data_IF_308235920286
#
_entry.id   IF_308235920286
#
_cell.length_a   1.000
_cell.length_b   1.000
_cell.length_c   1.000
_cell.angle_alpha   90.00
_cell.angle_beta   90.00
_cell.angle_gamma   90.00
#
_symmetry.space_group_name_H-M   'P 1'
#
loop_
_entity.id
_entity.type
_entity.pdbx_description
1 polymer ?
#
# COMPACT_ATOMS: atom_id res chain seq x y z
N UNK A 1 10.43 0.91 12.87
CA UNK A 1 9.21 1.86 13.31
C UNK A 1 8.02 1.12 13.95
N UNK A 2 7.72 0.91 15.30
CA UNK A 2 6.80 1.07 16.10
C UNK A 2 5.64 1.39 15.61
N UNK A 3 4.54 1.02 15.67
CA UNK A 3 3.18 1.79 15.66
C UNK A 3 2.83 2.60 16.85
N UNK A 4 2.84 4.12 17.04
CA UNK A 4 2.35 4.52 18.35
C UNK A 4 1.56 3.89 19.13
N UNK A 5 0.95 2.94 18.96
CA UNK A 5 0.25 1.90 19.80
C UNK A 5 1.27 0.90 20.54
N UNK A 6 2.24 0.74 19.75
CA UNK A 6 3.18 -0.44 19.92
C UNK A 6 2.67 -1.81 20.08
N UNK A 7 1.19 -2.00 19.01
CA UNK A 7 1.02 -3.78 18.44
C UNK A 7 1.34 -3.70 17.24
N UNK A 8 1.82 -3.41 16.29
CA UNK A 8 2.32 -3.54 15.06
C UNK A 8 3.03 -2.86 14.57
N UNK A 9 4.80 -3.56 14.05
CA UNK A 9 5.90 -3.32 13.06
C UNK A 9 5.42 -3.22 11.67
N UNK A 10 5.60 -2.21 10.70
CA UNK A 10 5.68 -2.74 9.54
C UNK A 10 7.13 -3.74 9.47
N UNK A 11 7.05 -4.22 7.99
CA UNK A 11 8.34 -4.64 7.63
C UNK A 11 9.28 -3.54 7.04
N UNK A 12 8.25 -2.51 6.39
CA UNK A 12 9.02 -1.18 5.76
C UNK A 12 7.92 -0.09 5.66
N UNK A 13 8.56 0.94 6.04
CA UNK A 13 7.52 2.25 6.32
C UNK A 13 8.33 3.70 5.57
N UNK A 14 7.09 4.58 5.11
CA UNK A 14 7.63 5.97 4.51
C UNK A 14 7.13 6.92 5.10
N UNK A 15 7.45 8.00 5.60
CA UNK A 15 7.22 8.92 6.26
C UNK A 15 7.46 10.49 5.64
N UNK A 16 7.00 11.66 4.92
CA UNK A 16 7.70 12.61 4.22
C UNK A 16 7.88 13.75 5.83
N UNK A 17 9.29 14.38 5.39
CA UNK A 17 9.82 14.98 6.74
C UNK A 17 8.71 16.30 7.44
N UNK A 18 7.40 16.28 6.41
CA UNK A 18 6.55 17.27 6.85
C UNK A 18 5.67 17.02 8.03
N UNK A 19 5.75 15.54 8.41
CA UNK A 19 5.13 14.86 9.46
C UNK A 19 5.85 15.47 10.93
N UNK A 20 4.96 16.50 11.69
CA UNK A 20 5.80 16.95 13.03
C UNK A 20 6.49 15.96 14.00
N UNK A 21 6.43 14.56 14.09
CA UNK A 21 6.94 14.07 15.33
C UNK A 21 7.70 12.75 14.38
N UNK A 22 8.57 12.31 15.39
CA UNK A 22 9.66 10.86 14.59
C UNK A 22 8.36 9.80 15.30
N UNK A 23 7.50 9.82 16.20
CA UNK A 23 6.55 8.70 16.86
C UNK A 23 4.66 9.28 15.56
N UNK A 24 5.07 9.54 14.50
CA UNK A 24 3.72 9.83 13.49
C UNK A 24 3.29 8.71 12.86
N UNK A 25 2.38 8.79 12.64
CA UNK A 25 2.23 6.89 11.91
C UNK A 25 2.86 7.43 10.75
N UNK A 26 3.23 6.45 9.75
CA UNK A 26 4.08 6.91 8.32
C UNK A 26 2.47 6.76 7.15
N UNK A 27 3.07 7.04 5.97
CA UNK A 27 1.54 7.61 5.17
C UNK A 27 1.60 6.27 4.34
N UNK A 28 3.08 5.67 3.69
CA UNK A 28 3.18 3.91 3.46
C UNK A 28 3.57 3.16 4.20
N UNK A 29 2.98 2.23 4.28
CA UNK A 29 3.60 0.75 4.65
C UNK A 29 3.57 -0.31 3.51
N UNK A 30 4.67 -0.68 3.46
CA UNK A 30 4.86 -2.34 3.68
C UNK A 30 5.00 -3.46 3.94
N UNK A 31 4.07 -4.38 4.00
CA UNK A 31 4.44 -6.01 4.48
C UNK A 31 4.34 -6.84 3.65
N UNK A 32 5.23 -7.73 3.72
CA UNK A 32 5.71 -8.53 3.01
C UNK A 32 5.60 -10.13 3.66
N UNK A 33 5.22 -11.16 2.42
CA UNK A 33 5.21 -12.35 3.31
C UNK A 33 5.75 -13.24 2.25
N UNK A 34 6.72 -14.49 3.04
CA UNK A 34 6.73 -15.91 2.26
C UNK A 34 5.91 -16.57 2.25
N UNK A 35 5.14 -16.97 1.48
CA UNK A 35 4.22 -18.19 0.82
C UNK A 35 3.03 -18.60 2.00
N UNK A 36 1.88 -18.66 1.36
CA UNK A 36 0.19 -19.70 1.76
C UNK A 36 -0.07 -18.79 3.03
N UNK A 37 0.21 -17.62 3.23
CA UNK A 37 -0.58 -16.71 4.36
C UNK A 37 -1.06 -15.38 3.34
N UNK A 38 -1.11 -15.25 2.36
CA UNK A 38 -2.10 -14.42 2.10
C UNK A 38 -3.25 -13.19 2.82
N UNK A 39 -3.97 -14.10 3.52
CA UNK A 39 -4.82 -13.87 4.37
C UNK A 39 -4.39 -13.18 5.42
N UNK A 40 -3.34 -13.33 5.85
CA UNK A 40 -2.30 -12.43 7.08
C UNK A 40 -2.33 -11.15 6.24
N UNK A 41 -1.71 -10.92 4.95
CA UNK A 41 -1.39 -9.82 4.69
C UNK A 41 -2.92 -9.02 4.27
N UNK A 42 -4.05 -9.75 4.04
CA UNK A 42 -5.08 -9.07 3.75
C UNK A 42 -5.70 -8.40 5.60
N UNK A 43 -5.28 -9.09 6.40
CA UNK A 43 -5.74 -8.61 7.79
C UNK A 43 -4.50 -7.53 8.43
N UNK A 44 -3.31 -7.37 8.02
CA UNK A 44 -2.36 -6.81 8.47
C UNK A 44 -2.37 -5.43 7.23
N UNK A 45 -3.13 -5.43 6.50
CA UNK A 45 -3.28 -3.89 5.26
C UNK A 45 -4.87 -3.43 5.65
N UNK A 46 -5.84 -4.34 6.31
CA UNK A 46 -6.93 -3.58 6.86
C UNK A 46 -6.43 -2.96 8.09
N UNK A 47 -5.52 -3.50 9.20
CA UNK A 47 -5.34 -3.48 9.98
C UNK A 47 -4.82 -2.08 10.55
N UNK A 48 -3.65 -1.56 9.45
CA UNK A 48 -3.13 -0.70 9.07
C UNK A 48 -4.02 0.56 8.60
N UNK A 49 -4.74 0.41 7.84
CA UNK A 49 -5.81 1.40 7.72
C UNK A 49 -7.48 2.10 8.45
N UNK A 50 -7.33 0.79 9.20
CA UNK A 50 -8.14 0.57 10.60
C UNK A 50 -8.19 1.76 11.55
N UNK A 51 -6.62 1.38 11.90
CA UNK A 51 -6.22 1.98 13.17
C UNK A 51 -5.61 3.38 13.23
N UNK A 52 -4.85 3.49 12.07
CA UNK A 52 -3.98 4.80 12.37
C UNK A 52 -4.46 5.86 12.08
N UNK A 53 -5.37 6.17 12.49
CA UNK A 53 -6.73 7.26 12.51
C UNK A 53 -6.89 7.71 11.16
N UNK A 54 -6.60 7.39 9.72
CA UNK A 54 -6.32 8.18 8.57
C UNK A 54 -5.26 8.32 7.82
N UNK A 55 -3.97 8.13 9.16
CA UNK A 55 -2.82 8.90 8.56
C UNK A 55 -1.41 7.93 7.97
N UNK A 56 -1.84 6.39 7.93
CA UNK A 56 -1.54 5.58 6.94
C UNK A 56 -2.64 5.98 5.41
N UNK A 57 -1.88 6.19 4.33
CA UNK A 57 -2.88 6.35 2.95
C UNK A 57 -2.93 5.66 1.99
N UNK A 58 -1.33 4.46 2.23
CA UNK A 58 -1.33 3.66 1.27
C UNK A 58 -0.60 2.48 1.93
N UNK A 59 -1.18 1.00 1.89
CA UNK A 59 -0.70 -0.04 2.64
C UNK A 59 -0.22 -1.04 0.93
N UNK A 60 1.26 -1.44 1.11
CA UNK A 60 1.26 -2.45 -0.06
C UNK A 60 1.65 -3.88 0.09
N UNK A 61 0.70 -4.47 0.40
CA UNK A 61 0.91 -5.70 0.68
C UNK A 61 2.12 -7.03 -0.27
N UNK A 62 3.09 -7.73 -0.37
CA UNK A 62 3.62 -8.50 -1.42
C UNK A 62 3.68 -9.88 -1.17
N UNK A 63 3.22 -10.55 -1.68
CA UNK A 63 3.10 -12.09 -1.18
C UNK A 63 4.54 -12.27 -2.03
N UNK A 64 5.40 -13.35 -1.74
CA UNK A 64 6.09 -13.75 -2.76
C UNK A 64 6.16 -15.47 -2.62
N UNK A 65 6.13 -16.32 -3.62
CA UNK A 65 5.64 -17.31 -3.82
C UNK A 65 7.45 -18.39 -4.83
N UNK A 66 8.15 -18.74 -3.48
CA UNK A 66 9.22 -19.25 -4.37
C UNK A 66 8.92 -20.75 -5.29
N UNK A 67 8.36 -21.25 -4.66
CA UNK A 67 7.34 -22.32 -5.55
C UNK A 67 6.97 -22.62 -6.93
N UNK A 68 6.42 -21.17 -7.38
CA UNK A 68 5.45 -20.33 -8.41
C UNK A 68 6.53 -19.63 -9.07
N UNK A 69 7.70 -19.19 -8.27
CA UNK A 69 8.30 -18.11 -8.76
C UNK A 69 7.50 -16.36 -8.78
N UNK A 70 6.44 -16.49 -8.12
CA UNK A 70 5.37 -15.16 -8.26
C UNK A 70 5.32 -14.43 -7.50
N UNK A 71 5.75 -12.96 -7.81
CA UNK A 71 5.09 -11.92 -6.81
C UNK A 71 3.58 -11.77 -7.09
N UNK A 72 2.91 -11.34 -5.93
CA UNK A 72 1.68 -10.94 -5.66
C UNK A 72 1.68 -9.83 -5.14
N UNK A 73 1.14 -8.78 -5.50
CA UNK A 73 1.54 -7.32 -4.97
C UNK A 73 -0.03 -6.56 -5.00
N UNK A 74 -0.48 -5.88 -3.70
CA UNK A 74 -2.02 -5.41 -3.67
C UNK A 74 -1.73 -4.04 -3.12
N UNK A 75 -2.10 -2.97 -3.34
CA UNK A 75 -2.18 -1.85 -2.69
C UNK A 75 -3.92 -2.13 -2.24
N UNK A 76 -3.66 -1.18 -1.22
CA UNK A 76 -4.65 -1.33 -0.40
C UNK A 76 -4.88 0.47 0.55
N UNK A 77 -6.24 1.11 0.67
CA UNK A 77 -6.25 2.27 0.30
C UNK A 77 -8.04 1.97 0.96
N UNK A 78 -7.70 3.56 2.02
CA UNK A 78 -9.19 3.64 2.58
C UNK A 78 -10.01 5.08 1.65
N UNK A 79 -11.35 4.04 0.97
CA UNK A 79 -12.01 4.51 0.31
C UNK A 79 -13.22 5.16 0.37
N UNK A 80 -13.46 6.15 0.22
CA UNK A 80 -14.84 6.72 0.80
C UNK A 80 -16.08 6.14 -0.31
N UNK A 81 -17.15 5.69 0.54
CA UNK A 81 -18.22 5.32 -0.33
C UNK A 81 -18.68 6.07 -1.64
N UNK A 82 -19.03 5.93 -2.73
CA UNK A 82 -19.60 7.11 -3.95
C UNK A 82 -20.90 7.88 -2.89
N UNK A 83 -20.75 8.95 -2.56
CA UNK A 83 -22.08 10.17 -2.15
C UNK A 83 -23.40 9.68 -2.54
N UNK A 84 -24.20 8.95 -1.53
CA UNK A 84 -25.41 8.48 -1.83
C UNK A 84 -26.18 10.04 -1.42
N UNK A 85 -26.89 10.29 -2.10
CA UNK A 85 -27.84 11.77 -2.39
C UNK A 85 -27.66 12.09 -1.04
N UNK A 86 -27.78 13.18 -0.60
CA UNK A 86 -27.97 13.88 0.86
C UNK A 86 -29.56 13.30 0.98
N UNK A 87 -29.49 12.99 2.23
CA UNK A 87 -31.15 12.60 2.59
C UNK A 87 -30.75 13.27 4.14
N UNK A 88 -31.22 14.59 4.53
CA UNK A 88 -31.32 15.23 5.54
C UNK A 88 -32.00 14.71 6.80
N UNK A 89 -30.88 13.20 7.51
CA UNK A 89 -32.05 12.90 8.70
C UNK A 89 -30.26 11.86 8.91
N UNK A 90 -29.98 12.27 10.66
CA UNK A 90 -28.93 11.55 11.46
C UNK A 90 -27.95 11.45 10.30
N UNK A 91 -26.63 11.89 10.94
CA UNK A 91 -24.76 12.17 10.48
C UNK A 91 -24.49 10.96 10.60
N UNK A 92 -24.62 10.29 9.85
CA UNK A 92 -23.58 8.77 9.27
C UNK A 92 -22.71 9.29 7.97
N UNK A 93 -21.90 9.99 8.78
CA UNK A 93 -20.62 10.34 7.24
C UNK A 93 -20.05 9.25 6.95
N UNK A 94 -20.57 8.77 5.72
CA UNK A 94 -19.58 7.53 5.55
C UNK A 94 -18.12 7.19 5.67
N UNK A 95 -18.14 6.37 6.58
CA UNK A 95 -16.44 6.13 6.93
C UNK A 95 -15.85 5.28 6.00
N UNK A 96 -14.68 5.80 5.38
CA UNK A 96 -13.48 5.25 4.82
C UNK A 96 -13.63 3.51 5.11
N UNK A 97 -13.66 2.88 4.08
CA UNK A 97 -13.15 1.59 4.32
C UNK A 97 -12.14 1.12 3.36
N UNK A 98 -11.28 0.23 3.94
CA UNK A 98 -9.91 -0.32 3.51
C UNK A 98 -10.60 -1.34 2.34
N UNK A 99 -9.54 -1.09 1.23
CA UNK A 99 -10.02 -1.32 -0.08
C UNK A 99 -8.92 -1.85 -0.74
N UNK A 100 -8.97 -3.00 -1.79
CA UNK A 100 -8.12 -2.93 -2.71
C UNK A 100 -8.26 -2.12 -3.40
N UNK A 101 -7.39 -1.16 -4.11
CA UNK A 101 -7.42 -0.38 -5.10
C UNK A 101 -6.45 -0.60 -6.46
N UNK A 102 -5.52 -1.53 -6.24
CA UNK A 102 -4.54 -2.33 -6.99
C UNK A 102 -4.09 -3.80 -6.49
N UNK A 103 -4.61 -4.69 -7.72
CA UNK A 103 -3.74 -6.21 -7.14
C UNK A 103 -2.94 -5.71 -9.18
N UNK A 104 -1.73 -6.81 -8.41
CA UNK A 104 -0.75 -6.96 -9.62
C UNK A 104 0.19 -8.24 -9.36
N UNK A 105 -0.23 -9.07 -10.49
CA UNK A 105 0.56 -10.37 -10.27
C UNK A 105 2.08 -10.43 -11.19
N UNK A 106 3.30 -10.92 -11.13
CA UNK A 106 4.04 -11.50 -11.61
C UNK A 106 4.54 -12.93 -11.66
N UNK A 107 4.66 -13.42 -12.29
CA UNK A 107 4.89 -15.08 -12.70
C UNK A 107 6.31 -14.94 -13.95
N UNK A 108 6.98 -15.33 -13.89
CA UNK A 108 8.16 -14.87 -14.67
C UNK A 108 8.35 -13.71 -15.28
N UNK A 109 8.43 -13.78 -16.33
CA UNK A 109 8.43 -12.67 -17.40
C UNK A 109 7.02 -11.94 -17.63
N UNK A 110 5.83 -12.16 -17.23
CA UNK A 110 4.48 -12.30 -17.33
C UNK A 110 3.80 -11.61 -16.34
N UNK A 111 3.42 -9.94 -16.68
CA UNK A 111 2.76 -8.67 -15.33
C UNK A 111 1.78 -8.81 -16.06
N UNK A 112 0.53 -8.79 -14.92
CA UNK A 112 -0.30 -8.14 -14.63
C UNK A 112 -0.98 -7.30 -13.74
N UNK A 113 -1.91 -6.38 -14.00
CA UNK A 113 -2.39 -5.12 -13.80
C UNK A 113 -1.34 -3.85 -13.54
N UNK A 114 -0.37 -3.79 -14.34
CA UNK A 114 0.74 -2.94 -14.37
C UNK A 114 -0.19 -2.14 -14.37
N UNK A 115 0.42 -0.18 -14.12
CA UNK A 115 1.22 -0.18 -13.20
C UNK A 115 1.33 0.07 -12.09
N UNK A 116 2.09 -0.10 -10.95
CA UNK A 116 1.65 -0.04 -9.60
C UNK A 116 1.60 1.99 -9.60
N UNK A 117 0.71 2.21 -8.67
CA UNK A 117 0.61 3.97 -8.87
C UNK A 117 0.39 4.03 -7.38
N UNK A 118 1.62 5.00 -6.89
CA UNK A 118 1.73 5.78 -5.38
C UNK A 118 1.56 7.45 -5.70
N UNK A 119 0.38 7.58 -5.36
CA UNK A 119 -0.21 8.97 -5.33
C UNK A 119 0.52 9.74 -4.47
N UNK A 120 1.79 11.13 -5.05
CA UNK A 120 2.37 12.14 -4.43
C UNK A 120 1.94 12.57 -3.25
N UNK A 121 0.84 13.08 -3.48
CA UNK A 121 -0.11 13.61 -2.41
C UNK A 121 -0.49 13.15 -1.30
N UNK A 122 -0.85 11.47 -1.20
CA UNK A 122 -1.12 10.41 -0.44
C UNK A 122 0.50 10.21 0.40
N UNK A 123 1.58 10.34 -0.58
CA UNK A 123 2.72 9.78 -0.02
C UNK A 123 3.08 11.09 1.13
N UNK A 124 3.43 12.69 0.23
CA UNK A 124 4.10 13.48 0.72
C UNK A 124 2.93 14.52 1.72
N UNK A 125 1.72 14.41 1.59
CA UNK A 125 1.00 15.29 2.26
C UNK A 125 0.74 16.98 1.92
N UNK A 126 1.47 17.15 0.80
CA UNK A 126 1.14 18.17 -0.01
C UNK A 126 1.06 18.10 -1.63
N UNK A 127 0.51 19.05 -2.41
CA UNK A 127 0.36 19.12 -4.17
C UNK A 127 2.19 18.92 -4.36
N UNK A 128 2.05 18.48 -5.11
CA UNK A 128 3.52 18.39 -6.59
C UNK A 128 3.64 19.58 -6.96
N UNK A 129 5.19 19.95 -6.48
CA UNK A 129 5.43 21.67 -7.29
C UNK A 129 6.22 20.97 -8.50
N UNK A 130 7.42 21.72 -9.09
CA UNK A 130 7.74 21.39 -10.44
C UNK A 130 8.66 20.28 -10.96
N UNK A 131 8.53 19.66 -11.63
CA UNK A 131 9.00 18.00 -11.51
C UNK A 131 8.75 16.97 -10.71
N UNK A 132 7.95 17.16 -9.59
CA UNK A 132 7.47 16.02 -8.84
C UNK A 132 5.64 15.78 -9.35
N UNK A 133 5.95 14.45 -8.46
CA UNK A 133 4.72 13.61 -9.40
C UNK A 133 4.26 12.25 -8.82
N UNK A 134 3.37 11.70 -9.49
CA UNK A 134 2.87 10.37 -8.80
C UNK A 134 4.27 9.55 -9.09
N UNK A 135 4.27 7.94 -8.01
CA UNK A 135 5.73 7.31 -8.23
C UNK A 135 5.28 6.38 -9.51
N UNK A 136 5.60 5.60 -10.21
CA UNK A 136 4.52 4.80 -11.79
C UNK A 136 5.95 3.71 -11.46
N UNK A 137 5.57 2.65 -10.96
CA UNK A 137 6.37 1.52 -11.33
C UNK A 137 5.62 0.83 -12.52
N UNK A 138 6.26 0.93 -13.62
CA UNK A 138 5.54 0.72 -14.77
C UNK A 138 5.60 -0.90 -15.56
N UNK A 139 4.85 -1.92 -16.26
CA UNK A 139 5.57 -3.19 -16.52
C UNK A 139 7.08 -3.44 -16.44
N UNK A 140 7.51 -2.57 -17.10
CA UNK A 140 9.21 -2.62 -17.51
C UNK A 140 10.07 -2.80 -15.98
N UNK A 141 9.47 -1.82 -14.99
CA UNK A 141 10.32 -1.82 -13.78
C UNK A 141 9.96 -2.99 -13.07
N UNK A 142 8.96 -3.39 -13.05
CA UNK A 142 8.60 -4.25 -12.28
C UNK A 142 8.79 -5.91 -12.98
N UNK A 143 9.31 -5.83 -14.72
CA UNK A 143 9.52 -6.91 -14.41
C UNK A 143 11.57 -7.01 -14.47
N UNK A 144 12.13 -5.84 -14.61
CA UNK A 144 13.41 -5.71 -14.14
C UNK A 144 13.68 -6.35 -12.40
N UNK A 145 12.94 -5.56 -11.93
CA UNK A 145 12.59 -6.30 -10.56
C UNK A 145 12.83 -7.51 -9.88
N UNK A 146 11.61 -8.18 -10.54
CA UNK A 146 11.46 -9.48 -10.32
C UNK A 146 12.67 -10.28 -11.09
N UNK A 147 12.84 -9.81 -12.24
CA UNK A 147 14.14 -10.93 -12.79
C UNK A 147 15.20 -10.39 -11.93
N UNK A 148 16.16 -9.17 -11.52
CA UNK A 148 16.89 -8.94 -10.78
C UNK A 148 16.65 -10.00 -9.17
N UNK A 149 15.83 -9.70 -8.05
CA UNK A 149 15.34 -10.41 -7.29
C UNK A 149 15.47 -11.63 -7.59
N UNK A 150 15.34 -12.70 -8.98
CA UNK A 150 14.96 -13.96 -8.79
C UNK A 150 16.60 -14.23 -9.29
N UNK A 151 17.36 -13.30 -9.35
CA UNK A 151 18.65 -14.03 -10.26
C UNK A 151 19.14 -14.16 -9.09
N UNK A 152 19.24 -12.83 -8.07
CA UNK A 152 20.21 -12.53 -6.90
C UNK A 152 20.30 -13.33 -5.83
N UNK A 153 18.69 -13.88 -5.49
CA UNK A 153 18.04 -14.84 -4.50
C UNK A 153 18.27 -16.10 -4.58
N UNK A 154 18.88 -17.12 -5.69
CA UNK A 154 18.52 -17.85 -6.27
C UNK A 154 20.12 -18.97 -5.13
#
# INVERSE_FOLDING_TARGET
MIAPSGLKEPDSSFAPVSRPSEDAWPTLVLETVLSHSQMRLVADARWWLENAGGEVKIVIAVSVSWANMRFHIEKWENVSPPNGGVSCAHQNVPRPTPTKTQEIDIVGNVVTGAPLKLEFEKLMLRKPGAGEGDIILDMQDLQDFTTNFWHYTQ
#
